data_IF_575442573927
#
_entry.id   IF_575442573927
#
_cell.length_a   1.000
_cell.length_b   1.000
_cell.length_c   1.000
_cell.angle_alpha   90.00
_cell.angle_beta   90.00
_cell.angle_gamma   90.00
#
_symmetry.space_group_name_H-M   'P 1'
#
loop_
_entity.id
_entity.type
_entity.pdbx_description
1 polymer ?
#
# COMPACT_ATOMS: atom_id res chain seq x y z
N UNK A 1 -27.68 10.63 -1.73
CA UNK A 1 -28.27 9.70 -2.52
C UNK A 1 -27.29 9.10 -3.68
N UNK A 2 -26.36 10.06 -4.54
CA UNK A 2 -25.35 9.54 -5.39
C UNK A 2 -24.08 8.83 -4.42
N UNK A 3 -23.57 9.88 -2.98
CA UNK A 3 -22.47 8.81 -2.44
C UNK A 3 -22.58 7.50 -2.31
N UNK A 4 -23.81 7.52 -1.53
CA UNK A 4 -23.74 5.81 -1.33
C UNK A 4 -24.11 4.74 -1.83
N UNK A 5 -23.95 5.25 -3.37
CA UNK A 5 -24.13 3.84 -4.24
C UNK A 5 -22.52 3.72 -4.45
N UNK A 6 -21.90 4.66 -4.62
CA UNK A 6 -20.28 5.33 -5.23
C UNK A 6 -19.78 4.93 -3.89
N UNK A 7 -19.95 4.79 -2.74
CA UNK A 7 -19.41 3.77 -1.81
C UNK A 7 -19.63 2.90 -1.81
N UNK A 8 -20.29 2.57 -1.95
CA UNK A 8 -21.25 0.68 -1.60
C UNK A 8 -20.38 0.57 -2.41
N UNK A 9 -20.35 0.87 -3.44
CA UNK A 9 -19.58 0.04 -5.01
C UNK A 9 -17.73 -0.12 -4.61
N UNK A 10 -16.91 0.63 -4.09
CA UNK A 10 -15.64 1.13 -3.62
C UNK A 10 -15.83 0.05 -2.96
N UNK A 11 -16.51 -0.61 -1.44
CA UNK A 11 -16.01 -1.53 -0.68
C UNK A 11 -16.73 -2.76 -1.26
N UNK A 12 -17.40 -3.05 -1.92
CA UNK A 12 -18.19 -4.15 -2.65
C UNK A 12 -16.33 -4.79 -3.41
N UNK A 13 -16.19 -3.67 -4.39
CA UNK A 13 -14.92 -3.80 -5.17
C UNK A 13 -13.91 -4.02 -4.44
N UNK A 14 -13.47 -3.78 -3.56
CA UNK A 14 -12.30 -3.64 -2.59
C UNK A 14 -12.47 -5.27 -1.95
N UNK A 15 -13.94 -5.58 -1.60
CA UNK A 15 -13.55 -6.69 -0.68
C UNK A 15 -13.91 -7.87 -1.89
N UNK A 16 -14.13 -7.70 -2.94
CA UNK A 16 -14.44 -9.14 -3.79
C UNK A 16 -13.12 -9.41 -4.16
N UNK A 17 -12.21 -8.24 -4.47
CA UNK A 17 -11.14 -8.06 -4.97
C UNK A 17 -10.10 -8.86 -3.88
N UNK A 18 -9.99 -8.58 -2.79
CA UNK A 18 -8.95 -8.61 -1.57
C UNK A 18 -9.50 -10.16 -1.22
N UNK A 19 -10.67 -10.56 -1.34
CA UNK A 19 -10.92 -11.95 -1.17
C UNK A 19 -10.65 -12.77 -2.34
N UNK A 20 -9.86 -12.35 -3.25
CA UNK A 20 -9.59 -13.04 -4.62
C UNK A 20 -10.88 -13.43 -5.43
N UNK A 21 -11.53 -13.12 -4.95
CA UNK A 21 -12.93 -13.35 -6.08
C UNK A 21 -12.88 -12.89 -7.06
N UNK A 22 -12.26 -11.36 -7.53
CA UNK A 22 -12.26 -10.73 -8.63
C UNK A 22 -10.58 -10.75 -9.34
N UNK A 23 -10.36 -10.99 -10.68
CA UNK A 23 -9.08 -10.80 -10.81
C UNK A 23 -8.48 -8.76 -11.05
N UNK A 24 -7.69 -8.34 -11.13
CA UNK A 24 -7.87 -7.05 -11.01
C UNK A 24 -8.33 -6.33 -12.32
N UNK A 25 -8.42 -7.19 -13.39
CA UNK A 25 -8.97 -6.47 -14.73
C UNK A 25 -10.43 -6.42 -14.39
N UNK A 26 -11.02 -7.78 -13.46
CA UNK A 26 -12.50 -7.64 -13.78
C UNK A 26 -12.94 -6.61 -12.42
N UNK A 27 -11.98 -6.39 -11.41
CA UNK A 27 -12.06 -5.52 -10.84
C UNK A 27 -12.10 -3.80 -11.11
N UNK A 28 -11.30 -3.37 -12.45
CA UNK A 28 -11.36 -2.21 -12.78
C UNK A 28 -12.68 -2.08 -13.49
N UNK A 29 -13.00 -3.20 -14.64
CA UNK A 29 -14.15 -3.42 -15.23
C UNK A 29 -15.43 -3.29 -14.95
N UNK A 30 -15.89 -3.40 -13.41
CA UNK A 30 -17.09 -3.13 -12.51
C UNK A 30 -17.47 -2.37 -12.44
N UNK A 31 -18.39 -1.11 -13.13
CA UNK A 31 -18.97 -0.05 -13.27
C UNK A 31 -18.20 1.12 -13.37
N UNK A 32 -18.85 2.38 -12.96
CA UNK A 32 -18.13 3.64 -13.49
C UNK A 32 -16.78 3.91 -12.45
N UNK A 33 -15.50 3.93 -13.08
CA UNK A 33 -14.12 4.61 -12.59
C UNK A 33 -14.25 5.83 -11.77
N UNK A 34 -14.80 5.58 -10.47
CA UNK A 34 -14.94 6.70 -9.47
C UNK A 34 -13.79 7.14 -9.17
N UNK A 35 -13.36 8.33 -8.42
CA UNK A 35 -11.64 8.82 -8.32
C UNK A 35 -11.48 8.04 -6.79
N UNK A 36 -12.88 7.70 -6.03
CA UNK A 36 -12.44 6.54 -5.00
C UNK A 36 -11.42 5.37 -5.34
N UNK A 37 -12.76 4.74 -6.49
CA UNK A 37 -12.20 3.64 -7.18
C UNK A 37 -11.00 3.65 -7.46
N UNK A 38 -10.15 4.39 -8.56
CA UNK A 38 -9.71 4.62 -8.86
C UNK A 38 -8.13 4.67 -7.33
N UNK A 39 -7.96 5.78 -7.19
CA UNK A 39 -7.16 5.88 -5.69
C UNK A 39 -7.06 4.57 -4.95
N UNK A 40 -8.23 3.13 -4.92
CA UNK A 40 -7.80 2.10 -4.32
C UNK A 40 -7.20 1.47 -5.19
N UNK A 41 -7.62 1.49 -6.41
CA UNK A 41 -6.90 0.45 -7.33
C UNK A 41 -5.51 0.66 -7.35
N UNK A 42 -4.92 1.59 -7.20
CA UNK A 42 -3.76 2.12 -7.48
C UNK A 42 -2.68 1.80 -6.20
N UNK A 43 -3.11 2.03 -4.86
CA UNK A 43 -2.40 1.66 -3.76
C UNK A 43 -2.61 -0.05 -3.97
N UNK A 44 -3.59 -0.79 -3.94
CA UNK A 44 -3.28 -2.05 -4.04
C UNK A 44 -2.58 -2.36 -5.14
N UNK A 45 -2.24 -1.72 -6.28
CA UNK A 45 -0.77 -2.04 -7.55
C UNK A 45 0.39 -1.75 -7.13
N UNK A 46 0.21 -1.02 -6.03
CA UNK A 46 1.36 -0.28 -5.47
C UNK A 46 1.89 -1.67 -4.45
N UNK A 47 0.96 -1.90 -3.56
CA UNK A 47 1.13 -3.21 -1.97
C UNK A 47 1.54 -4.35 -2.91
N UNK A 48 0.95 -4.81 -3.94
CA UNK A 48 1.49 -5.71 -4.70
C UNK A 48 2.74 -6.07 -5.56
N UNK A 49 3.11 -4.40 -5.58
CA UNK A 49 3.94 -4.68 -6.69
C UNK A 49 4.16 -5.42 -7.86
N UNK A 50 2.74 -5.39 -8.55
CA UNK A 50 2.59 -5.87 -9.94
C UNK A 50 3.18 -4.87 -11.20
N UNK A 51 3.85 -4.99 -11.65
CA UNK A 51 4.16 -3.67 -12.41
C UNK A 51 2.95 -3.80 -13.85
N UNK A 52 2.33 -4.68 -13.94
CA UNK A 52 0.97 -4.84 -15.12
C UNK A 52 0.41 -4.47 -14.92
N UNK A 53 0.02 -4.34 -13.08
CA UNK A 53 -1.32 -3.92 -12.58
C UNK A 53 -1.12 -2.31 -12.11
N UNK A 54 -0.06 -1.70 -12.32
CA UNK A 54 0.52 -0.39 -12.02
C UNK A 54 0.24 0.16 -13.16
N UNK A 55 1.06 -0.79 -14.44
CA UNK A 55 0.91 -0.08 -15.72
C UNK A 55 -0.76 0.22 -16.27
N UNK A 56 -1.23 -0.18 -15.85
CA UNK A 56 -3.07 -0.51 -16.13
C UNK A 56 -3.91 0.35 -15.32
N UNK A 57 -3.23 0.83 -14.33
CA UNK A 57 -3.75 1.39 -13.39
C UNK A 57 -3.66 2.72 -14.01
N UNK A 58 -2.09 3.06 -14.06
CA UNK A 58 -1.63 4.35 -14.39
C UNK A 58 -2.56 4.56 -15.91
N UNK A 59 -2.26 3.98 -17.06
CA UNK A 59 -3.47 4.31 -18.01
C UNK A 59 -4.66 4.30 -17.65
N UNK A 60 -5.43 3.57 -17.47
CA UNK A 60 -6.81 3.44 -17.08
C UNK A 60 -7.02 4.69 -16.02
N UNK A 61 -6.58 4.89 -14.97
CA UNK A 61 -6.98 5.76 -13.74
C UNK A 61 -6.45 7.15 -13.55
N UNK A 62 -5.51 7.21 -14.31
CA UNK A 62 -4.76 8.73 -14.60
C UNK A 62 -4.66 9.13 -16.15
N UNK A 63 -4.99 8.50 -16.89
CA UNK A 63 -5.27 8.39 -18.23
C UNK A 63 -3.88 8.60 -19.23
N UNK A 64 -3.64 8.15 -19.94
CA UNK A 64 -2.32 8.29 -20.65
C UNK A 64 -1.73 9.51 -20.95
N UNK A 65 -0.86 10.27 -21.19
CA UNK A 65 0.52 9.59 -20.87
C UNK A 65 1.04 9.76 -19.52
N UNK A 66 1.86 8.72 -18.68
CA UNK A 66 2.20 8.74 -17.40
C UNK A 66 2.70 10.10 -17.07
N UNK A 67 3.11 11.13 -17.33
CA UNK A 67 3.32 12.53 -17.52
C UNK A 67 2.25 13.59 -17.23
N UNK A 68 1.18 12.70 -17.19
CA UNK A 68 -0.10 13.41 -16.93
C UNK A 68 -0.78 13.17 -15.22
N UNK A 69 0.40 12.23 -15.01
CA UNK A 69 0.35 12.61 -13.13
C UNK A 69 0.28 13.61 -12.47
N UNK A 70 -0.97 13.67 -12.09
CA UNK A 70 -0.97 14.92 -11.32
C UNK A 70 0.58 15.45 -10.10
N UNK A 71 0.91 16.21 -10.68
CA UNK A 71 2.08 15.99 -9.47
C UNK A 71 1.66 16.54 -8.09
N UNK A 72 0.15 16.85 -7.96
CA UNK A 72 0.02 17.57 -6.71
C UNK A 72 -0.71 16.07 -6.19
N UNK A 73 -0.29 14.71 -6.59
CA UNK A 73 -1.34 13.82 -5.94
C UNK A 73 -0.15 12.65 -5.77
N UNK A 74 -0.72 12.21 -4.16
CA UNK A 74 -0.11 11.60 -3.80
C UNK A 74 0.54 9.96 -4.21
N UNK A 75 -0.68 9.39 -4.25
CA UNK A 75 -1.15 8.04 -4.74
C UNK A 75 -0.42 7.53 -6.31
N UNK A 76 -0.35 8.46 -6.97
CA UNK A 76 -0.56 8.88 -8.34
C UNK A 76 0.98 8.81 -8.63
N UNK A 77 1.94 9.43 -7.85
CA UNK A 77 3.54 9.70 -7.91
C UNK A 77 3.99 8.76 -7.43
N UNK A 78 3.48 7.93 -6.15
CA UNK A 78 4.05 6.95 -5.68
C UNK A 78 3.98 5.66 -6.66
N UNK A 79 2.59 5.54 -7.12
CA UNK A 79 2.74 4.44 -8.23
C UNK A 79 3.66 4.69 -9.63
N UNK A 80 3.93 5.95 -9.71
CA UNK A 80 4.59 5.76 -10.85
C UNK A 80 6.33 5.47 -10.42
N UNK A 81 6.74 6.20 -8.98
CA UNK A 81 7.97 5.71 -8.71
C UNK A 81 8.43 4.45 -8.42
N UNK A 82 7.40 3.26 -8.07
CA UNK A 82 7.29 1.97 -7.91
C UNK A 82 7.66 0.71 -9.24
N UNK A 83 6.49 1.74 -10.32
CA UNK A 83 6.55 1.20 -11.36
C UNK A 83 7.99 1.43 -11.97
N UNK A 84 8.86 2.48 -11.54
CA UNK A 84 9.86 3.21 -12.24
C UNK A 84 10.80 1.83 -11.75
N UNK A 85 10.79 1.72 -10.67
CA UNK A 85 12.00 0.84 -9.75
C UNK A 85 11.55 -0.95 -10.25
N UNK A 86 10.82 -1.41 -10.17
CA UNK A 86 10.20 -2.48 -11.18
C UNK A 86 11.07 -2.94 -12.58
N UNK A 87 10.37 -1.99 -13.02
CA UNK A 87 11.41 -1.60 -14.10
C UNK A 87 12.97 -1.54 -14.60
N UNK A 88 13.57 -1.43 -13.16
CA UNK A 88 14.93 -1.31 -13.14
C UNK A 88 15.81 0.23 -13.14
N UNK A 89 14.39 0.96 -13.30
CA UNK A 89 15.16 2.47 -13.22
C UNK A 89 15.55 3.31 -11.75
N UNK A 90 16.86 3.56 -11.93
CA UNK A 90 17.40 4.17 -10.79
C UNK A 90 16.61 5.43 -10.22
N UNK A 91 15.76 4.97 -9.01
CA UNK A 91 15.36 6.43 -8.16
C UNK A 91 15.40 5.39 -6.70
N UNK A 92 15.05 5.49 -6.08
CA UNK A 92 15.06 5.59 -4.46
C UNK A 92 14.59 6.24 -3.20
N UNK A 93 14.73 6.13 -2.02
CA UNK A 93 14.09 6.75 -1.08
C UNK A 93 13.83 8.21 -1.07
N UNK A 94 15.07 8.63 -1.84
CA UNK A 94 15.17 10.35 -1.83
C UNK A 94 13.99 10.98 -3.10
N UNK A 95 13.52 9.83 -3.86
CA UNK A 95 12.81 10.39 -4.48
C UNK A 95 11.07 10.34 -3.90
N UNK A 96 10.70 9.10 -3.53
CA UNK A 96 9.94 9.40 -2.47
C UNK A 96 9.83 10.36 -1.35
N UNK A 97 10.49 10.71 -0.88
CA UNK A 97 10.54 11.97 0.14
C UNK A 97 10.53 13.11 -0.48
N UNK A 98 10.67 13.14 -2.10
CA UNK A 98 10.67 14.60 -2.64
C UNK A 98 8.85 14.19 -3.10
N UNK A 99 8.55 13.52 -3.27
CA UNK A 99 7.19 12.79 -3.51
C UNK A 99 6.41 13.57 -2.41
N UNK A 100 6.31 12.70 -1.46
CA UNK A 100 5.74 13.51 0.05
C UNK A 100 5.88 14.74 0.08
N UNK A 101 7.70 15.25 0.27
CA UNK A 101 7.42 16.75 0.40
C UNK A 101 6.36 17.93 -0.74
N UNK A 102 5.96 17.41 -1.79
CA UNK A 102 5.94 18.14 -2.81
C UNK A 102 4.24 17.78 -3.18
N UNK A 103 3.52 16.68 -2.21
CA UNK A 103 2.30 16.04 -2.58
C UNK A 103 2.15 14.95 -1.16
N UNK A 104 2.06 15.76 -0.05
CA UNK A 104 1.79 14.94 1.14
C UNK A 104 0.48 14.34 0.94
N UNK A 105 0.66 12.87 1.50
CA UNK A 105 -0.76 11.78 1.32
C UNK A 105 -1.86 12.73 2.09
N UNK A 106 -2.81 12.24 2.52
CA UNK A 106 -4.21 12.88 2.59
C UNK A 106 -4.76 11.31 3.89
N UNK A 107 -3.76 11.74 4.75
CA UNK A 107 -4.16 10.99 6.22
C UNK A 107 -4.27 11.91 7.27
N UNK A 108 -5.81 12.06 7.93
CA UNK A 108 -6.16 12.65 8.90
C UNK A 108 -5.49 12.28 10.42
N UNK A 109 -4.78 11.07 10.65
CA UNK A 109 -4.39 10.54 11.57
C UNK A 109 -3.01 10.37 11.74
N UNK A 110 -2.03 11.34 12.41
CA UNK A 110 -0.72 11.59 12.24
C UNK A 110 -0.23 10.26 12.38
N UNK A 111 -0.89 9.07 13.37
CA UNK A 111 -0.20 7.91 13.68
C UNK A 111 -0.13 6.67 12.65
N UNK A 112 -1.41 6.85 11.86
CA UNK A 112 -1.47 6.23 10.63
C UNK A 112 -0.81 6.81 9.77
N UNK A 113 -0.65 8.05 8.99
CA UNK A 113 0.42 8.68 8.47
C UNK A 113 2.19 8.13 8.41
N UNK A 114 2.44 8.45 9.97
CA UNK A 114 4.05 7.65 10.04
C UNK A 114 4.18 6.62 9.73
N UNK A 115 2.94 5.53 10.24
CA UNK A 115 2.90 3.98 9.51
C UNK A 115 3.60 3.53 8.31
N UNK A 116 1.80 4.79 7.50
CA UNK A 116 2.26 4.05 6.17
C UNK A 116 3.74 5.01 5.51
N UNK A 117 3.86 5.97 5.99
CA UNK A 117 5.26 6.68 5.34
C UNK A 117 6.55 5.90 5.79
N UNK A 118 6.72 5.60 6.82
CA UNK A 118 7.72 4.15 6.85
C UNK A 118 7.55 2.98 6.38
N UNK A 119 6.25 2.30 6.16
CA UNK A 119 5.83 1.74 5.37
C UNK A 119 6.67 1.42 3.93
N UNK A 120 6.44 2.81 3.24
CA UNK A 120 6.59 2.91 2.07
C UNK A 120 8.20 3.60 1.99
N UNK A 121 8.66 3.61 2.42
CA UNK A 121 10.14 4.03 2.54
C UNK A 121 10.88 2.62 2.51
N UNK A 122 10.67 2.07 3.45
CA UNK A 122 10.88 0.44 3.74
C UNK A 122 10.71 -0.30 2.56
N UNK A 123 9.32 -0.16 1.64
CA UNK A 123 9.13 -0.52 0.48
C UNK A 123 9.72 -0.06 -0.62
N UNK A 124 10.06 0.96 -1.16
CA UNK A 124 10.92 1.45 -1.49
C UNK A 124 12.78 0.98 -1.32
N UNK A 125 12.82 1.10 -0.15
CA UNK A 125 14.27 0.68 0.20
C UNK A 125 14.58 -0.68 -0.51
N UNK A 126 13.58 -1.48 0.20
CA UNK A 126 13.74 -2.76 -0.81
C UNK A 126 13.76 -3.32 -2.15
N UNK A 127 13.17 -2.55 -2.70
CA UNK A 127 13.16 -2.70 -4.17
C UNK A 127 14.28 -1.97 -4.80
N UNK A 128 14.94 -1.47 -4.46
CA UNK A 128 16.25 -0.95 -4.56
C UNK A 128 17.71 -2.00 -3.79
N UNK A 129 17.09 -2.39 -2.92
CA UNK A 129 18.27 -3.59 -2.62
C UNK A 129 19.11 -2.89 -1.48
N UNK A 130 18.90 -1.69 -0.71
CA UNK A 130 19.14 -1.13 0.35
C UNK A 130 18.68 -1.43 1.58
N UNK A 131 19.53 -2.62 1.83
CA UNK A 131 19.02 -3.29 3.66
C UNK A 131 19.56 -2.56 4.71
N UNK A 132 20.20 -1.59 4.90
CA UNK A 132 20.44 -0.64 5.70
C UNK A 132 19.17 0.28 6.21
N UNK A 133 18.90 1.27 4.98
CA UNK A 133 17.37 2.14 5.11
C UNK A 133 16.06 0.82 5.58
N UNK A 134 16.02 -0.19 4.35
CA UNK A 134 15.38 -0.85 4.74
C UNK A 134 15.17 -1.75 6.36
N UNK A 135 16.23 -1.99 6.81
CA UNK A 135 15.86 -2.35 8.65
C UNK A 135 15.61 -0.82 9.35
N UNK A 136 16.04 0.00 8.85
CA UNK A 136 15.79 1.16 9.94
C UNK A 136 14.48 1.24 9.74
N UNK A 137 14.03 1.36 8.25
CA UNK A 137 12.26 2.20 8.31
C UNK A 137 11.80 1.03 8.90
N UNK A 138 11.72 -0.38 8.74
CA UNK A 138 10.75 -1.67 9.66
C UNK A 138 11.20 -1.48 10.97
N UNK A 139 12.20 -0.79 11.53
CA UNK A 139 12.27 -0.59 12.70
C UNK A 139 11.20 0.72 12.87
N UNK A 140 11.96 1.68 12.61
CA UNK A 140 10.77 3.04 12.77
C UNK A 140 9.19 2.44 13.11
N UNK A 141 8.84 1.49 11.02
CA UNK A 141 7.74 1.38 11.52
C UNK A 141 6.73 0.69 12.10
N UNK A 142 7.54 -0.40 12.96
CA UNK A 142 7.12 -1.26 14.01
C UNK A 142 6.91 -0.40 14.92
N UNK A 143 7.62 0.56 15.66
CA UNK A 143 7.26 1.49 16.74
C UNK A 143 5.91 2.25 16.48
N UNK A 144 6.02 2.90 15.07
CA UNK A 144 5.16 3.82 14.51
C UNK A 144 3.92 3.15 14.87
N UNK A 145 3.68 1.64 14.12
CA UNK A 145 2.94 0.42 14.67
C UNK A 145 2.01 0.20 15.95
N UNK A 146 3.16 0.20 16.71
CA UNK A 146 2.73 -0.23 17.96
C UNK A 146 2.08 1.04 19.08
N UNK A 147 2.50 2.46 18.59
CA UNK A 147 1.82 3.83 18.37
C UNK A 147 0.57 4.00 18.21
N UNK A 148 -0.40 3.12 17.31
CA UNK A 148 -1.33 3.18 16.93
C UNK A 148 -2.74 3.30 18.19
N UNK A 149 -3.27 3.97 18.19
CA UNK A 149 -4.55 4.05 18.97
C UNK A 149 -5.31 2.73 18.64
N UNK A 150 -5.96 2.12 19.66
CA UNK A 150 -6.24 0.79 19.94
C UNK A 150 -7.77 0.98 18.72
N UNK A 151 -8.60 2.03 18.73
CA UNK A 151 -9.45 2.36 17.87
C UNK A 151 -9.24 2.53 16.36
N UNK A 152 -7.86 2.74 16.16
CA UNK A 152 -7.31 2.50 14.20
C UNK A 152 -6.79 1.19 14.09
N UNK A 153 -7.87 0.46 13.16
CA UNK A 153 -7.91 -0.84 13.25
C UNK A 153 -6.40 -0.95 11.95
N UNK A 154 -6.08 -2.07 12.26
CA UNK A 154 -4.99 -2.24 10.99
C UNK A 154 -5.77 -2.83 10.14
N UNK A 155 -5.76 -2.30 8.84
CA UNK A 155 -5.86 -2.29 7.42
C UNK A 155 -5.11 -3.18 6.82
N UNK A 156 -5.84 -4.61 6.63
CA UNK A 156 -4.99 -5.43 5.77
C UNK A 156 -4.02 -5.46 4.43
N UNK A 157 -4.61 -4.35 4.08
CA UNK A 157 -3.92 -3.62 3.27
C UNK A 157 -2.34 -3.22 3.58
N UNK A 158 -2.22 -2.80 4.89
CA UNK A 158 -0.91 -2.31 5.26
C UNK A 158 -0.21 -3.71 6.02
N UNK A 159 -0.53 -4.29 5.79
CA UNK A 159 0.31 -6.18 6.40
C UNK A 159 0.95 -6.79 5.76
N UNK A 160 0.27 -7.07 4.41
CA UNK A 160 1.13 -7.48 3.14
C UNK A 160 2.58 -6.71 2.50
N UNK A 161 2.42 -5.95 2.69
CA UNK A 161 3.60 -4.83 2.00
C UNK A 161 4.73 -4.57 3.35
N UNK A 162 3.85 -4.44 4.59
CA UNK A 162 4.76 -4.71 5.88
C UNK A 162 5.46 -5.97 5.93
N UNK A 163 4.63 -7.31 6.02
CA UNK A 163 5.77 -8.01 5.72
C UNK A 163 6.40 -9.06 4.77
N UNK A 164 6.31 -8.06 3.44
CA UNK A 164 7.08 -8.24 2.88
C UNK A 164 8.56 -7.94 3.22
N UNK A 165 8.50 -6.53 3.55
CA UNK A 165 9.39 -5.75 4.20
C UNK A 165 10.30 -6.11 5.22
N UNK A 166 9.32 -6.86 6.05
CA UNK A 166 10.74 -7.41 7.31
C UNK A 166 11.36 -9.06 6.87
N UNK A 167 10.20 -9.66 5.75
CA UNK A 167 10.66 -11.10 5.40
C UNK A 167 11.94 -10.70 4.20
N UNK A 168 12.20 -9.71 3.92
CA UNK A 168 13.62 -9.08 3.15
C UNK A 168 14.67 -8.47 3.18
N UNK A 169 14.63 -8.17 4.91
CA UNK A 169 15.77 -8.20 5.51
C UNK A 169 16.51 -9.30 5.85
N UNK A 170 17.91 -9.64 5.99
CA UNK A 170 18.65 -10.39 5.51
C UNK A 170 18.42 -11.29 6.52
N UNK A 171 18.41 -12.38 7.51
CA UNK A 171 17.93 -13.17 8.21
C UNK A 171 19.71 -12.53 9.45
N UNK A 172 20.47 -13.00 9.11
CA UNK A 172 21.87 -12.05 9.87
C UNK A 172 21.60 -11.04 10.41
N UNK A 173 20.88 -10.26 9.78
CA UNK A 173 20.82 -8.52 10.42
C UNK A 173 19.22 -8.21 10.77
N UNK A 174 18.48 -9.60 10.90
CA UNK A 174 17.13 -9.39 11.89
C UNK A 174 17.40 -8.82 12.88
N UNK A 175 16.86 -7.99 13.86
CA UNK A 175 16.86 -7.99 15.27
C UNK A 175 15.87 -9.26 16.17
N UNK A 176 15.73 -8.64 17.22
CA UNK A 176 14.71 -9.44 18.03
C UNK A 176 13.39 -8.73 18.01
N UNK A 177 13.38 -7.47 17.61
CA UNK A 177 11.88 -6.37 16.97
C UNK A 177 11.83 -7.20 15.73
N UNK A 178 12.33 -6.88 14.86
CA UNK A 178 12.10 -7.46 13.39
C UNK A 178 11.21 -9.32 13.42
N UNK A 179 11.56 -9.93 14.15
CA UNK A 179 11.08 -11.12 14.08
C UNK A 179 10.11 -11.71 14.99
N UNK A 180 9.91 -10.56 16.10
CA UNK A 180 8.45 -10.32 16.65
C UNK A 180 7.68 -9.55 15.89
N UNK A 181 8.39 -8.53 14.80
CA UNK A 181 7.35 -7.85 14.56
C UNK A 181 6.54 -8.78 12.68
N UNK A 182 7.48 -9.43 12.77
CA UNK A 182 7.26 -10.41 11.20
C UNK A 182 6.44 -11.82 11.82
N UNK A 183 6.24 -12.07 12.96
CA UNK A 183 5.56 -13.34 13.67
C UNK A 183 4.14 -12.89 13.68
N UNK A 184 4.13 -11.18 14.36
CA UNK A 184 2.78 -10.74 14.62
C UNK A 184 2.03 -10.36 13.55
N UNK A 185 2.94 -9.85 12.67
CA UNK A 185 2.20 -9.35 11.34
C UNK A 185 1.66 -10.57 10.87
N UNK A 186 2.57 -11.99 10.50
CA UNK A 186 1.97 -13.20 10.37
C UNK A 186 0.81 -13.60 10.91
N UNK A 187 0.85 -13.53 12.31
CA UNK A 187 -0.46 -14.18 13.26
C UNK A 187 -1.84 -13.23 12.33
N UNK A 188 -1.47 -11.69 12.83
CA UNK A 188 -2.71 -10.75 11.89
C UNK A 188 -3.15 -11.36 10.93
N UNK A 189 -2.52 -11.67 10.00
CA UNK A 189 -2.64 -12.15 8.20
C UNK A 189 -3.47 -13.53 8.46
N UNK A 190 -2.92 -13.72 9.25
CA UNK A 190 -3.87 -15.55 8.96
C UNK A 190 -4.79 -15.22 9.82
N UNK A 191 -5.25 -14.36 10.99
CA UNK A 191 -6.34 -13.86 11.82
C UNK A 191 -7.56 -13.25 10.59
N UNK A 192 -7.07 -12.76 9.80
CA UNK A 192 -7.52 -11.97 8.80
C UNK A 192 -8.25 -13.26 7.51
N UNK A 193 -7.68 -14.25 7.23
CA UNK A 193 -7.54 -15.28 6.38
C UNK A 193 -9.02 -16.26 7.09
N UNK A 194 -8.32 -16.69 8.29
CA UNK A 194 -9.37 -17.68 8.90
C UNK A 194 -10.79 -17.05 9.42
N UNK A 195 -11.07 -15.58 9.55
CA UNK A 195 -12.09 -14.91 10.01
C UNK A 195 -13.08 -14.34 8.51
N UNK A 196 -12.47 -15.19 7.40
CA UNK A 196 -13.61 -15.20 6.26
C UNK A 196 -13.67 -13.64 5.46
N UNK A 197 -12.40 -12.38 5.74
CA UNK A 197 -12.80 -10.81 5.62
C UNK A 197 -14.18 -10.56 5.98
N UNK A 198 -15.25 -11.44 7.02
CA UNK A 198 -16.29 -11.19 7.08
C UNK A 198 -16.42 -9.56 8.37
N UNK A 199 -15.14 -8.98 8.53
CA UNK A 199 -15.04 -7.83 8.84
C UNK A 199 -15.50 -6.90 8.30
N UNK A 200 -15.73 -6.73 6.77
CA UNK A 200 -15.95 -5.83 5.93
C UNK A 200 -17.48 -5.81 6.11
N UNK A 201 -18.34 -6.45 6.31
CA UNK A 201 -19.85 -6.06 6.35
C UNK A 201 -20.30 -6.59 7.77
N UNK A 202 -19.75 -5.54 8.85
CA UNK A 202 -20.89 -5.12 9.90
C UNK A 202 -20.57 -3.73 10.23
N UNK A 203 -21.76 -3.41 10.41
CA UNK A 203 -22.38 -2.08 10.58
C UNK A 203 -21.72 -1.35 11.84
#
# INVERSE_FOLDING_TARGET
QRDDHQFAGIVYTAMHYQAGMWSFEQTLDFGEITTGKARMMIRYAIHTENADNLELCLRRVIGEPPDAVPANEYDPALAQLVLDLLKGRKRGVADFDKIVGASPPNIQSKHLLQVMLHLHRGMIARLVGDNTVLKKESAECEKAWQALPEELMAKIEWLLPRRRNLESIPPRQRTKLHREALARTQAEIESYIKRGYHFLIEP
#
